data_IF_146272705202
#
_entry.id   IF_146272705202
#
_cell.length_a   1.000
_cell.length_b   1.000
_cell.length_c   1.000
_cell.angle_alpha   90.00
_cell.angle_beta   90.00
_cell.angle_gamma   90.00
#
_symmetry.space_group_name_H-M   'P 1'
#
loop_
_entity.id
_entity.type
_entity.pdbx_description
1 polymer ?
#
# COMPACT_ATOMS: atom_id res chain seq x y z
N UNK A 1 14.79 4.15 -16.63
CA UNK A 1 15.03 2.40 -16.18
C UNK A 1 15.76 2.33 -15.02
N UNK A 2 15.24 2.40 -13.65
CA UNK A 2 16.02 2.12 -12.23
C UNK A 2 16.34 0.66 -12.57
N UNK A 3 17.42 -0.12 -12.14
CA UNK A 3 18.28 -1.10 -12.17
C UNK A 3 17.65 -1.37 -10.83
N UNK A 4 16.55 -2.63 -10.82
CA UNK A 4 16.27 -3.58 -9.91
C UNK A 4 17.18 -4.32 -8.95
N UNK A 5 18.46 -4.25 -9.41
CA UNK A 5 19.60 -4.07 -8.28
C UNK A 5 20.10 -3.31 -7.15
N UNK A 6 19.72 -2.04 -7.73
CA UNK A 6 20.46 -0.79 -6.78
C UNK A 6 18.80 -1.05 -5.75
N UNK A 7 17.82 -1.81 -5.84
CA UNK A 7 16.52 -1.38 -5.25
C UNK A 7 16.90 -2.84 -4.15
N UNK A 8 17.25 -3.64 -4.32
CA UNK A 8 17.97 -4.41 -3.42
C UNK A 8 18.88 -4.45 -2.19
N UNK A 9 20.28 -3.75 -3.11
CA UNK A 9 21.17 -3.55 -2.19
C UNK A 9 20.95 -2.69 -1.40
N UNK A 10 20.03 -1.40 -2.01
CA UNK A 10 19.38 -0.68 -0.51
C UNK A 10 18.49 -1.37 0.88
N UNK A 11 17.77 -1.99 0.43
CA UNK A 11 17.14 -2.87 1.58
C UNK A 11 17.79 -4.13 2.10
N UNK A 12 19.09 -4.34 1.39
CA UNK A 12 20.03 -5.06 2.54
C UNK A 12 20.75 -4.33 3.30
N UNK A 13 21.19 -3.22 2.88
CA UNK A 13 22.16 -2.04 3.69
C UNK A 13 20.80 -1.74 4.63
N UNK A 14 20.14 -1.24 4.25
CA UNK A 14 19.21 -0.86 5.15
C UNK A 14 18.94 -1.84 6.62
N UNK A 15 18.66 -3.18 6.00
CA UNK A 15 18.14 -4.04 7.28
C UNK A 15 19.73 -4.67 7.84
N UNK A 16 20.74 -4.48 7.41
CA UNK A 16 21.71 -4.75 7.77
C UNK A 16 22.02 -3.83 9.26
N UNK A 17 22.06 -2.60 8.67
CA UNK A 17 22.19 -1.35 9.52
C UNK A 17 21.36 -1.33 10.81
N UNK A 18 20.25 -1.52 10.97
CA UNK A 18 18.92 -1.97 11.46
C UNK A 18 19.13 -3.40 12.72
N UNK A 19 19.82 -4.17 12.38
CA UNK A 19 20.44 -5.73 12.56
C UNK A 19 21.44 -4.94 14.05
N UNK A 20 22.48 -4.72 13.42
CA UNK A 20 23.61 -4.23 13.97
C UNK A 20 23.25 -3.11 15.29
N UNK A 21 22.35 -2.12 14.82
CA UNK A 21 21.75 -1.25 15.70
C UNK A 21 20.83 -1.61 16.90
N UNK A 22 20.33 -3.08 16.57
CA UNK A 22 19.32 -3.66 17.64
C UNK A 22 20.43 -4.25 18.37
N UNK A 23 20.80 -5.40 17.94
CA UNK A 23 22.27 -5.99 18.39
C UNK A 23 23.07 -5.41 19.23
N UNK A 24 23.39 -4.00 19.24
CA UNK A 24 24.06 -3.55 19.95
C UNK A 24 22.94 -2.84 21.06
N UNK A 25 21.87 -2.65 20.83
CA UNK A 25 21.27 -2.06 22.13
C UNK A 25 20.44 -3.26 22.97
N UNK A 26 20.82 -4.82 22.53
CA UNK A 26 20.22 -5.98 23.17
C UNK A 26 21.00 -7.28 22.77
N UNK A 27 21.77 -7.17 23.04
CA UNK A 27 22.74 -8.17 22.83
C UNK A 27 22.50 -10.00 23.44
N UNK A 28 21.63 -10.07 23.99
CA UNK A 28 20.89 -11.24 24.77
C UNK A 28 19.84 -11.57 23.63
N UNK A 29 19.35 -11.04 23.07
CA UNK A 29 17.54 -11.19 22.57
C UNK A 29 17.88 -11.81 21.15
N UNK A 30 18.92 -12.00 20.93
CA UNK A 30 19.30 -12.99 19.39
C UNK A 30 20.20 -14.22 19.93
N UNK A 31 19.28 -15.65 19.56
CA UNK A 31 19.44 -16.65 19.71
C UNK A 31 20.38 -17.17 18.88
N UNK A 32 20.58 -16.84 17.54
CA UNK A 32 21.47 -16.51 16.49
C UNK A 32 22.12 -16.08 15.86
N UNK A 33 23.30 -16.08 15.39
CA UNK A 33 24.22 -14.37 14.86
C UNK A 33 23.34 -14.08 14.04
N UNK A 34 23.45 -13.14 13.78
CA UNK A 34 23.23 -11.87 12.38
C UNK A 34 24.25 -12.16 11.37
N UNK A 35 23.31 -12.59 10.06
CA UNK A 35 24.68 -12.84 9.04
C UNK A 35 23.63 -11.66 8.13
N UNK A 36 24.58 -10.88 6.95
CA UNK A 36 23.88 -9.67 5.95
C UNK A 36 23.31 -10.94 5.62
N UNK A 37 22.13 -10.50 5.15
CA UNK A 37 21.29 -11.38 3.58
C UNK A 37 21.98 -11.05 2.20
N UNK A 38 22.01 -12.13 1.75
CA UNK A 38 22.63 -12.12 0.39
C UNK A 38 20.96 -11.75 -0.61
N UNK A 39 22.13 -11.55 -1.78
CA UNK A 39 20.97 -11.18 -3.20
C UNK A 39 19.62 -12.13 -3.02
N UNK A 40 20.08 -13.02 -3.35
CA UNK A 40 18.91 -14.01 -4.03
C UNK A 40 18.18 -14.54 -2.71
N UNK A 41 18.74 -14.32 -1.16
CA UNK A 41 17.76 -14.16 -0.33
C UNK A 41 16.83 -13.26 -0.13
N UNK A 42 17.11 -12.23 -0.36
CA UNK A 42 16.11 -10.91 -0.19
C UNK A 42 15.60 -10.84 -1.46
N UNK A 43 15.78 -11.74 -2.85
CA UNK A 43 14.55 -11.87 -3.51
C UNK A 43 13.53 -12.57 -3.30
N UNK A 44 14.54 -13.85 -2.63
CA UNK A 44 13.24 -14.96 -2.26
C UNK A 44 12.18 -14.58 -0.89
N UNK A 45 12.71 -13.92 -0.52
CA UNK A 45 11.92 -13.91 0.78
C UNK A 45 10.34 -13.57 0.55
N UNK A 46 10.16 -12.15 -0.08
CA UNK A 46 8.85 -11.41 -0.92
C UNK A 46 8.13 -12.94 -1.45
N UNK A 47 8.72 -13.69 -2.45
CA UNK A 47 8.30 -14.73 -3.02
C UNK A 47 7.55 -15.65 -2.09
N UNK A 48 8.51 -16.30 -1.00
CA UNK A 48 7.97 -16.62 0.39
C UNK A 48 6.87 -16.45 0.75
N UNK A 49 6.76 -15.46 1.05
CA UNK A 49 5.68 -14.23 1.86
C UNK A 49 4.27 -14.07 0.53
N UNK A 50 4.83 -14.44 -0.43
CA UNK A 50 4.15 -14.16 -1.09
C UNK A 50 2.94 -15.57 -1.88
N UNK A 51 3.68 -16.69 -1.43
CA UNK A 51 2.97 -18.13 -1.22
C UNK A 51 3.07 -18.40 0.11
N UNK A 52 3.12 -17.99 1.08
CA UNK A 52 2.38 -18.05 2.53
C UNK A 52 0.84 -17.59 1.84
N UNK A 53 0.85 -16.61 1.50
CA UNK A 53 -0.72 -15.89 1.62
C UNK A 53 -1.67 -16.67 0.26
N UNK A 54 -0.94 -17.31 -0.20
CA UNK A 54 -1.62 -18.67 -1.20
C UNK A 54 -1.70 -19.43 -0.13
N UNK A 55 -0.87 -20.02 -0.32
CA UNK A 55 -1.04 -21.60 0.51
C UNK A 55 -0.95 -21.45 1.84
N UNK A 56 -2.16 -20.80 2.89
CA UNK A 56 -2.45 -20.03 3.68
C UNK A 56 -2.45 -21.28 5.15
N UNK A 57 -1.38 -21.62 5.72
CA UNK A 57 -1.34 -22.15 6.60
C UNK A 57 -2.05 -21.93 8.18
N UNK A 58 -2.09 -22.70 9.39
CA UNK A 58 -2.94 -22.22 10.34
C UNK A 58 -2.23 -21.36 11.47
N UNK A 59 -0.98 -21.89 11.29
CA UNK A 59 0.13 -20.66 11.73
C UNK A 59 1.30 -20.76 10.84
N UNK A 60 2.33 -19.94 11.56
CA UNK A 60 3.44 -19.57 10.83
C UNK A 60 4.53 -20.87 10.81
N UNK A 61 4.75 -21.67 11.85
CA UNK A 61 5.03 -22.52 12.29
C UNK A 61 5.40 -23.79 11.08
N UNK A 62 3.87 -23.68 10.69
CA UNK A 62 3.52 -25.21 9.76
C UNK A 62 3.91 -24.41 8.29
N UNK A 63 4.72 -23.59 7.86
CA UNK A 63 5.17 -23.41 6.55
C UNK A 63 6.64 -24.46 6.40
N UNK A 64 7.17 -24.64 7.38
CA UNK A 64 8.10 -25.65 7.24
C UNK A 64 7.70 -26.78 7.91
N UNK A 65 6.43 -27.26 7.55
CA UNK A 65 6.11 -28.83 8.92
C UNK A 65 6.97 -30.06 7.95
N UNK A 66 7.68 -31.17 8.15
CA UNK A 66 8.18 -32.26 7.53
C UNK A 66 6.64 -33.60 7.61
N UNK A 67 5.82 -33.35 8.09
CA UNK A 67 4.92 -33.54 8.65
C UNK A 67 4.20 -34.22 6.91
N UNK A 68 4.10 -34.97 6.23
CA UNK A 68 3.55 -35.73 4.92
C UNK A 68 2.16 -34.48 4.10
N UNK A 69 1.23 -34.67 5.20
CA UNK A 69 0.11 -33.86 5.40
C UNK A 69 0.25 -32.42 5.36
N UNK A 70 1.27 -31.89 5.74
CA UNK A 70 1.77 -30.28 5.90
C UNK A 70 2.47 -30.11 4.99
N UNK A 71 3.42 -30.78 4.51
CA UNK A 71 4.33 -30.32 4.36
C UNK A 71 4.60 -29.71 2.92
N UNK A 72 5.02 -28.67 2.49
CA UNK A 72 4.99 -27.69 1.23
C UNK A 72 6.66 -27.09 0.74
N UNK A 73 7.36 -28.29 0.36
CA UNK A 73 8.34 -28.08 0.22
C UNK A 73 9.60 -27.11 -0.47
N UNK A 74 8.76 -26.01 -1.10
CA UNK A 74 9.14 -24.95 -1.38
C UNK A 74 9.49 -24.14 -0.28
N UNK A 75 9.06 -23.76 0.83
CA UNK A 75 9.08 -23.32 2.13
C UNK A 75 10.05 -24.00 2.40
N UNK A 76 11.10 -24.61 2.80
CA UNK A 76 11.89 -25.17 3.21
C UNK A 76 12.87 -25.20 2.22
N UNK A 77 12.97 -25.59 0.92
CA UNK A 77 13.73 -25.69 0.22
C UNK A 77 14.68 -24.45 -0.15
N UNK A 78 13.71 -22.96 -0.02
CA UNK A 78 14.35 -22.07 -0.64
C UNK A 78 14.86 -21.04 0.20
N UNK A 79 14.19 -21.05 1.52
CA UNK A 79 14.92 -20.42 2.76
C UNK A 79 14.68 -21.19 4.14
N UNK A 80 15.62 -21.18 4.78
CA UNK A 80 15.66 -22.08 6.51
C UNK A 80 14.54 -20.98 7.36
N UNK A 81 13.76 -21.74 8.07
CA UNK A 81 14.14 -21.19 9.69
C UNK A 81 13.42 -19.83 10.21
N UNK A 82 14.16 -19.81 11.24
CA UNK A 82 15.19 -19.14 11.84
C UNK A 82 15.86 -18.25 10.51
N UNK A 83 16.42 -18.20 9.11
CA UNK A 83 16.93 -17.44 8.74
C UNK A 83 15.26 -16.56 7.90
N UNK A 84 14.89 -16.80 7.26
CA UNK A 84 13.48 -16.19 6.94
C UNK A 84 12.52 -15.09 8.41
N UNK A 85 12.98 -15.71 9.59
CA UNK A 85 12.25 -15.30 10.60
C UNK A 85 13.05 -14.05 10.97
N UNK A 86 14.57 -14.21 10.39
CA UNK A 86 15.46 -13.33 11.07
C UNK A 86 15.30 -12.35 10.25
N UNK A 87 15.66 -12.40 8.66
CA UNK A 87 15.29 -11.44 7.85
C UNK A 87 13.45 -10.47 8.13
N UNK A 88 13.01 -11.54 8.56
CA UNK A 88 11.72 -10.70 8.46
C UNK A 88 11.78 -9.93 10.38
N UNK A 89 12.57 -10.03 11.19
CA UNK A 89 12.76 -9.53 12.17
C UNK A 89 13.80 -8.11 11.75
N UNK A 90 14.39 -7.90 11.29
CA UNK A 90 15.58 -7.06 11.03
C UNK A 90 14.76 -5.92 9.39
N UNK A 91 14.31 -6.84 8.75
CA UNK A 91 14.05 -5.81 7.21
C UNK A 91 13.32 -4.76 7.17
N UNK A 92 14.35 -3.49 6.69
CA UNK A 92 14.08 -2.03 6.85
C UNK A 92 14.26 -1.47 5.69
N UNK A 93 13.47 -0.08 5.63
CA UNK A 93 13.82 0.39 4.39
C UNK A 93 14.38 1.88 4.47
N UNK A 94 14.26 1.82 5.16
CA UNK A 94 15.07 3.92 5.74
C UNK A 94 16.24 2.83 6.80
N UNK A 95 16.94 4.43 7.35
CA UNK A 95 17.86 4.47 8.11
C UNK A 95 16.93 4.51 9.82
N UNK A 96 17.64 3.67 10.74
CA UNK A 96 17.03 4.28 12.03
C UNK A 96 17.53 5.43 12.71
N UNK A 97 18.53 6.11 11.78
CA UNK A 97 19.32 7.01 12.58
C UNK A 97 18.63 8.52 12.71
N UNK A 98 17.61 9.07 13.86
CA UNK A 98 17.62 10.36 14.39
C UNK A 98 15.86 10.45 13.72
N UNK A 99 15.26 10.26 13.56
CA UNK A 99 13.91 10.34 13.08
C UNK A 99 12.68 10.87 14.38
N UNK A 100 12.83 12.34 14.88
CA UNK A 100 11.89 12.94 15.74
C UNK A 100 10.82 11.93 15.53
N UNK A 101 9.76 11.29 16.86
CA UNK A 101 8.93 10.47 16.77
C UNK A 101 7.24 11.53 16.27
N UNK A 102 7.45 12.92 15.85
CA UNK A 102 6.73 13.89 15.75
C UNK A 102 5.97 13.73 13.63
N UNK A 103 7.36 12.97 13.25
CA UNK A 103 7.39 12.80 11.78
C UNK A 103 6.22 11.64 10.96
N UNK A 104 5.07 11.88 9.77
CA UNK A 104 4.29 11.37 9.76
C UNK A 104 4.50 9.34 9.65
N UNK A 105 3.27 9.05 9.97
CA UNK A 105 3.24 7.35 10.36
C UNK A 105 3.66 6.59 9.34
N UNK A 106 4.25 7.21 8.43
CA UNK A 106 4.62 6.33 7.24
C UNK A 106 6.00 6.22 6.53
N UNK A 107 6.93 7.22 7.63
CA UNK A 107 8.44 7.53 7.17
C UNK A 107 9.22 6.38 7.13
N UNK A 108 8.97 5.25 7.69
CA UNK A 108 9.99 4.00 7.72
C UNK A 108 9.68 3.26 6.72
N UNK A 109 8.26 3.34 5.51
CA UNK A 109 7.83 2.51 4.49
C UNK A 109 7.73 3.71 3.18
N UNK A 110 8.48 4.80 3.66
CA UNK A 110 8.46 5.90 2.87
C UNK A 110 9.09 5.66 1.31
N UNK A 111 10.02 5.05 1.46
CA UNK A 111 11.03 4.49 0.25
C UNK A 111 10.45 3.66 -0.05
N UNK A 112 9.68 2.63 0.30
CA UNK A 112 9.07 1.87 -0.20
C UNK A 112 7.74 2.67 -1.11
N UNK A 113 7.01 2.65 -0.18
CA UNK A 113 6.12 3.31 -0.81
C UNK A 113 6.20 4.46 -2.24
N UNK A 114 6.92 5.34 -1.80
CA UNK A 114 7.56 6.24 -3.07
C UNK A 114 7.76 5.26 -3.96
N UNK A 115 8.79 4.32 -4.25
CA UNK A 115 8.88 3.51 -5.18
C UNK A 115 7.79 2.75 -5.86
N UNK A 116 7.10 2.46 -5.09
CA UNK A 116 5.56 1.62 -5.58
C UNK A 116 4.77 2.92 -6.39
N UNK A 117 4.70 4.07 -5.97
CA UNK A 117 4.00 5.31 -6.58
C UNK A 117 4.57 5.53 -8.48
N UNK A 118 5.97 5.54 -8.09
CA UNK A 118 6.69 5.96 -9.24
C UNK A 118 6.70 4.53 -10.35
N UNK A 119 6.99 3.55 -10.26
CA UNK A 119 6.91 2.30 -11.41
C UNK A 119 5.20 2.03 -11.23
N UNK A 120 4.08 1.97 -10.27
CA UNK A 120 2.80 1.56 -10.95
C UNK A 120 1.69 3.05 -11.13
N UNK A 121 2.36 4.12 -10.40
CA UNK A 121 1.21 5.08 -11.20
C UNK A 121 2.13 6.14 -11.95
N UNK A 122 3.15 6.97 -11.86
CA UNK A 122 3.65 7.78 -12.39
C UNK A 122 3.92 6.85 -13.79
N UNK A 123 4.59 6.18 -14.03
CA UNK A 123 4.67 5.30 -15.54
C UNK A 123 3.16 5.01 -16.18
N UNK A 124 2.16 5.18 -15.67
CA UNK A 124 0.82 5.49 -16.27
C UNK A 124 0.50 6.50 -16.96
N UNK A 125 0.86 7.69 -16.02
CA UNK A 125 0.47 9.04 -17.17
C UNK A 125 -1.11 8.87 -17.63
N UNK A 126 -1.90 8.57 -16.80
CA UNK A 126 -3.31 8.83 -17.66
C UNK A 126 -3.75 9.75 -17.22
N UNK A 127 -3.85 11.15 -17.08
CA UNK A 127 -4.00 12.25 -17.42
C UNK A 127 -4.36 12.56 -18.62
N UNK A 128 -5.16 13.40 -19.45
CA UNK A 128 -5.45 14.02 -20.89
C UNK A 128 -5.08 12.21 -21.69
N UNK A 129 -6.10 11.49 -21.18
CA UNK A 129 -6.12 10.40 -22.07
C UNK A 129 -7.33 9.96 -21.93
N UNK A 130 -8.37 11.12 -21.75
CA UNK A 130 -10.11 10.65 -22.02
C UNK A 130 -10.62 9.39 -21.44
N UNK A 131 -10.29 9.45 -19.82
CA UNK A 131 -10.37 8.26 -19.05
C UNK A 131 -11.69 9.07 -18.15
N UNK A 132 -12.39 8.51 -17.93
CA UNK A 132 -13.41 8.74 -16.12
C UNK A 132 -13.31 8.52 -15.48
N UNK A 133 -13.16 9.18 -14.51
CA UNK A 133 -12.72 8.81 -13.12
C UNK A 133 -13.92 8.88 -12.24
N UNK A 134 -14.50 7.31 -12.16
CA UNK A 134 -15.00 7.49 -10.75
C UNK A 134 -14.50 7.58 -9.45
N UNK A 135 -15.57 8.15 -8.70
CA UNK A 135 -14.91 8.60 -6.94
C UNK A 135 -16.38 7.94 -6.06
N UNK A 136 -15.93 7.89 -4.70
CA UNK A 136 -17.41 7.51 -3.45
C UNK A 136 -17.45 9.20 -3.20
N UNK A 137 -18.34 8.99 -2.49
CA UNK A 137 -18.37 10.38 -2.05
C UNK A 137 -17.86 10.89 -0.87
N UNK A 138 -16.61 10.43 -0.52
CA UNK A 138 -15.46 11.82 0.59
C UNK A 138 -14.74 12.08 -0.88
N UNK A 139 -14.39 11.59 -2.09
CA UNK A 139 -13.78 12.48 -3.01
C UNK A 139 -14.63 12.91 -4.07
N UNK A 140 -16.15 12.92 -4.13
CA UNK A 140 -16.47 13.89 -5.14
C UNK A 140 -17.41 15.30 -4.60
N UNK A 141 -16.73 16.11 -4.74
CA UNK A 141 -17.41 17.82 -4.90
C UNK A 141 -17.82 18.34 -6.16
N UNK A 142 -18.51 19.28 -6.53
CA UNK A 142 -18.15 19.67 -8.07
C UNK A 142 -16.82 21.04 -8.05
N UNK A 143 -16.06 21.48 -7.31
CA UNK A 143 -15.25 22.08 -7.58
C UNK A 143 -14.00 21.10 -8.25
N UNK A 144 -13.81 20.12 -7.46
CA UNK A 144 -12.86 19.16 -7.80
C UNK A 144 -13.21 18.47 -8.94
N UNK A 145 -14.47 18.70 -9.59
CA UNK A 145 -14.65 17.72 -10.37
C UNK A 145 -14.70 18.65 -11.66
N UNK A 146 -14.54 19.86 -11.47
CA UNK A 146 -14.63 21.24 -12.51
C UNK A 146 -13.19 21.31 -12.66
N UNK A 147 -12.35 21.41 -11.80
CA UNK A 147 -10.59 21.29 -11.94
C UNK A 147 -10.35 20.21 -12.63
N UNK A 148 -10.86 18.96 -12.64
CA UNK A 148 -10.45 17.57 -12.84
C UNK A 148 -10.92 17.92 -14.79
N UNK A 149 -12.25 18.09 -15.46
CA UNK A 149 -12.27 18.64 -16.52
C UNK A 149 -11.40 20.01 -17.41
N UNK A 150 -11.56 21.17 -16.02
CA UNK A 150 -10.80 22.46 -17.08
C UNK A 150 -9.00 22.61 -16.96
N UNK A 151 -8.38 21.39 -15.99
CA UNK A 151 -7.11 21.39 -16.19
C UNK A 151 -6.75 19.73 -17.03
N UNK A 152 -7.20 18.90 -16.65
CA UNK A 152 -6.98 17.74 -17.25
C UNK A 152 -7.76 16.90 -18.18
N UNK A 153 -8.58 17.56 -18.46
CA UNK A 153 -9.58 16.96 -19.57
C UNK A 153 -10.26 15.53 -19.43
N UNK A 154 -10.92 15.51 -17.99
CA UNK A 154 -10.95 14.33 -17.57
C UNK A 154 -11.93 13.81 -16.49
N UNK A 155 -13.44 13.59 -17.29
CA UNK A 155 -14.62 13.45 -16.84
C UNK A 155 -14.45 13.29 -15.57
N UNK A 156 -15.69 13.38 -14.89
CA UNK A 156 -15.38 12.31 -13.26
C UNK A 156 -16.78 12.22 -12.87
N UNK A 157 -17.31 11.28 -12.23
CA UNK A 157 -18.36 10.72 -11.52
C UNK A 157 -18.66 10.39 -10.32
N UNK A 158 -19.31 10.37 -9.30
CA UNK A 158 -19.56 10.11 -7.76
C UNK A 158 -20.69 10.50 -6.90
N UNK A 159 -20.87 9.73 -6.24
CA UNK A 159 -21.94 10.04 -5.49
C UNK A 159 -21.60 11.33 -4.09
N UNK A 160 -22.85 11.80 -3.88
CA UNK A 160 -22.72 12.73 -3.37
C UNK A 160 -22.95 12.98 -1.93
N UNK A 161 -23.02 13.41 -0.19
CA UNK A 161 -23.63 13.34 0.65
C UNK A 161 -24.39 15.04 0.70
N UNK A 162 -25.48 14.02 1.25
CA UNK A 162 -26.54 15.56 1.36
C UNK A 162 -26.14 16.62 1.80
N UNK A 163 -25.37 17.12 3.12
CA UNK A 163 -24.38 17.35 3.68
C UNK A 163 -23.02 18.47 2.96
N UNK A 164 -23.44 18.28 1.12
CA UNK A 164 -22.18 19.14 0.74
C UNK A 164 -22.54 20.53 0.84
N UNK A 165 -21.93 21.12 0.90
CA UNK A 165 -22.32 22.75 1.24
C UNK A 165 -22.42 23.49 0.01
N UNK A 166 -21.88 23.14 -1.52
CA UNK A 166 -21.60 23.45 -2.77
C UNK A 166 -22.82 22.61 -4.00
N UNK A 167 -23.77 22.24 -3.05
CA UNK A 167 -24.74 21.42 -3.62
C UNK A 167 -26.11 22.22 -3.42
N UNK A 168 -27.29 22.20 -4.04
CA UNK A 168 -28.61 22.90 -3.75
C UNK A 168 -29.18 22.49 -2.79
N UNK A 169 -29.15 22.75 -1.51
CA UNK A 169 -30.09 22.38 -0.15
C UNK A 169 -31.33 21.88 -0.95
N UNK A 170 -32.09 22.57 -1.66
CA UNK A 170 -33.30 22.62 -1.43
C UNK A 170 -33.84 21.40 -2.42
N UNK A 171 -32.88 20.50 -2.74
CA UNK A 171 -32.99 19.27 -3.42
C UNK A 171 -32.53 17.87 -2.55
N UNK A 172 -31.22 18.35 -2.01
CA UNK A 172 -30.56 17.45 -0.95
C UNK A 172 -30.77 17.08 0.42
N UNK A 173 -31.48 18.25 0.80
CA UNK A 173 -32.00 17.80 1.99
C UNK A 173 -33.34 18.12 2.24
N UNK A 174 -34.40 17.63 1.33
CA UNK A 174 -35.70 17.92 1.26
C UNK A 174 -36.22 16.74 1.99
N UNK A 175 -37.01 17.61 3.41
CA UNK A 175 -38.33 17.31 4.50
C UNK A 175 -39.03 16.76 3.65
N UNK A 176 -39.38 15.65 4.43
CA UNK A 176 -40.59 14.22 3.86
C UNK A 176 -42.27 15.41 3.36
N UNK A 177 -41.82 16.77 2.97
CA UNK A 177 -43.67 16.88 3.28
C UNK A 177 -44.08 16.72 1.74
N UNK A 178 -43.31 16.83 0.76
CA UNK A 178 -43.38 16.12 -0.86
C UNK A 178 -42.44 14.88 -1.38
N UNK A 179 -42.58 13.86 -0.79
CA UNK A 179 -41.88 12.96 -1.03
C UNK A 179 -41.92 12.34 -2.82
N UNK A 180 -40.80 12.54 -3.38
CA UNK A 180 -40.95 11.95 -4.73
C UNK A 180 -41.27 10.31 -4.37
N UNK A 181 -42.24 10.03 -5.39
CA UNK A 181 -42.70 8.68 -5.65
C UNK A 181 -41.49 7.74 -5.40
N UNK A 182 -41.73 6.49 -5.00
CA UNK A 182 -40.55 5.53 -5.07
C UNK A 182 -40.26 5.08 -7.06
N UNK A 183 -38.85 5.65 -6.92
CA UNK A 183 -38.54 5.34 -8.80
C UNK A 183 -38.52 7.03 -9.27
N UNK A 184 -38.86 8.28 -8.76
CA UNK A 184 -38.76 9.43 -9.51
C UNK A 184 -37.40 9.81 -9.68
N UNK A 185 -36.71 10.23 -10.64
CA UNK A 185 -35.54 10.75 -10.96
C UNK A 185 -35.59 12.75 -11.65
N UNK A 186 -35.21 13.11 -10.97
CA UNK A 186 -34.65 14.89 -10.88
C UNK A 186 -33.30 15.08 -11.46
N UNK A 187 -32.90 15.97 -12.73
CA UNK A 187 -32.20 16.23 -12.98
C UNK A 187 -31.84 17.48 -13.01
N UNK A 188 -30.30 17.81 -12.61
CA UNK A 188 -30.17 19.27 -12.95
C UNK A 188 -28.85 19.48 -13.01
N UNK A 189 -28.50 21.04 -13.80
CA UNK A 189 -27.19 20.86 -14.56
C UNK A 189 -27.06 22.42 -14.02
N UNK A 190 -25.62 22.85 -13.80
CA UNK A 190 -24.99 23.85 -13.26
C UNK A 190 -24.22 24.45 -14.97
N UNK A 191 -24.47 25.55 -15.02
CA UNK A 191 -24.45 26.54 -16.40
C UNK A 191 -25.13 26.17 -17.62
N UNK A 192 -25.24 26.74 -18.67
CA UNK A 192 -25.71 26.45 -20.30
C UNK A 192 -24.30 26.19 -21.22
N UNK A 193 -24.52 25.12 -21.53
CA UNK A 193 -24.02 24.26 -22.78
C UNK A 193 -23.10 24.82 -23.24
#
# INVERSE_FOLDING_TARGET
>A
MDDPFLEYIHVINKTDNYANYNIQQRPNDNKIPWSIPTLPEIKAFPGLTYQMGISRKPSTKLYRSTDPIMVTPIFSSTLNRDRYTQILRYLHFSDHVNEPRQEPFLQRAAWLLQNFVRNCIEGANIADQGYHGYTDNSFTSPNLYLEFWENYETAACGTVRTSRTSLPKNIMCQKPVNISVRGDLRFRQKGDF
#
